data_IF_535779010474
#
_entry.id   IF_535779010474
#
_cell.length_a   1.000
_cell.length_b   1.000
_cell.length_c   1.000
_cell.angle_alpha   90.00
_cell.angle_beta   90.00
_cell.angle_gamma   90.00
#
_symmetry.space_group_name_H-M   'P 1'
#
loop_
_entity.id
_entity.type
_entity.pdbx_description
1 polymer ?
#
# COMPACT_ATOMS: atom_id res chain seq x y z
N UNK A 1 -4.50 2.63 -25.35
CA UNK A 1 -5.09 3.78 -24.10
C UNK A 1 -3.14 3.94 -23.84
N UNK A 2 -2.72 5.45 -24.22
CA UNK A 2 -1.25 5.15 -23.77
C UNK A 2 -1.70 5.60 -22.08
N UNK A 3 -1.63 4.79 -21.14
CA UNK A 3 -1.50 4.38 -20.03
C UNK A 3 -0.23 4.83 -19.02
N UNK A 4 0.33 5.96 -18.47
CA UNK A 4 2.08 6.65 -18.24
C UNK A 4 1.21 6.42 -16.48
N UNK A 5 2.58 6.11 -15.60
CA UNK A 5 2.72 5.78 -14.51
C UNK A 5 1.55 7.10 -13.90
N UNK A 6 2.11 8.44 -14.59
CA UNK A 6 1.33 9.97 -13.81
C UNK A 6 0.04 9.79 -14.49
N UNK A 7 -0.77 9.30 -14.93
CA UNK A 7 -1.85 9.23 -15.74
C UNK A 7 -2.62 8.56 -13.86
N UNK A 8 -2.09 7.27 -13.89
CA UNK A 8 -2.09 5.97 -13.25
C UNK A 8 -2.47 6.46 -12.09
N UNK A 9 -1.56 7.35 -11.60
CA UNK A 9 -1.31 8.08 -10.38
C UNK A 9 -2.44 9.15 -9.91
N UNK A 10 -2.40 9.82 -10.97
CA UNK A 10 -3.19 11.11 -10.95
C UNK A 10 -4.94 11.34 -11.86
N UNK A 11 -4.97 10.13 -12.04
CA UNK A 11 -6.11 10.46 -12.72
C UNK A 11 -6.86 8.62 -12.46
N UNK A 12 -6.66 8.18 -11.20
CA UNK A 12 -6.64 6.67 -11.35
C UNK A 12 -8.32 6.33 -11.73
N UNK A 13 -9.15 7.43 -11.32
CA UNK A 13 -10.81 6.89 -11.28
C UNK A 13 -11.07 6.62 -12.80
N UNK A 14 -10.31 7.45 -13.63
CA UNK A 14 -10.40 7.45 -15.09
C UNK A 14 -9.97 6.64 -15.41
N UNK A 15 -8.83 6.19 -15.28
CA UNK A 15 -7.63 4.95 -15.87
C UNK A 15 -8.75 3.21 -15.25
N UNK A 16 -8.57 3.29 -13.80
CA UNK A 16 -9.32 2.18 -13.83
C UNK A 16 -10.85 1.93 -14.38
N UNK A 17 -11.47 2.61 -14.92
CA UNK A 17 -13.37 3.15 -15.99
C UNK A 17 -12.76 2.57 -17.36
N UNK A 18 -11.45 3.01 -17.81
CA UNK A 18 -11.18 2.87 -18.97
C UNK A 18 -10.57 1.08 -19.01
N UNK A 19 -9.84 0.91 -18.37
CA UNK A 19 -9.71 -0.44 -18.31
C UNK A 19 -10.42 -1.40 -17.92
N UNK A 20 -11.58 -1.40 -16.80
CA UNK A 20 -12.99 -1.74 -16.77
C UNK A 20 -13.60 -1.87 -18.23
N UNK A 21 -13.77 -0.88 -18.59
CA UNK A 21 -14.20 -0.81 -20.38
C UNK A 21 -13.64 -1.61 -21.50
N UNK A 22 -12.11 -1.99 -20.97
CA UNK A 22 -11.58 -2.54 -22.36
C UNK A 22 -11.94 -4.11 -21.60
N UNK A 23 -11.97 -4.87 -22.86
CA UNK A 23 -11.89 -6.23 -23.04
C UNK A 23 -10.86 -6.58 -22.69
N UNK A 24 -10.40 -7.36 -21.14
CA UNK A 24 -9.41 -7.53 -20.58
C UNK A 24 -8.47 -8.48 -21.10
N UNK A 25 -7.75 -8.86 -21.55
CA UNK A 25 -6.48 -10.11 -21.95
C UNK A 25 -5.27 -9.96 -21.66
N UNK A 26 -4.74 -10.97 -22.09
CA UNK A 26 -3.24 -10.90 -21.32
C UNK A 26 -2.43 -9.92 -21.76
N UNK A 27 -3.04 -9.32 -23.34
CA UNK A 27 -2.25 -8.55 -24.52
C UNK A 27 -2.58 -6.95 -22.89
N UNK A 28 -3.92 -6.90 -23.15
CA UNK A 28 -4.05 -5.72 -22.64
C UNK A 28 -3.70 -5.14 -21.47
N UNK A 29 -2.93 -5.47 -20.29
CA UNK A 29 -2.38 -5.64 -19.01
C UNK A 29 -1.03 -4.69 -19.28
N UNK A 30 -1.19 -3.54 -18.46
CA UNK A 30 0.08 -2.72 -18.89
C UNK A 30 1.02 -2.66 -18.06
N UNK A 31 1.39 -4.06 -18.39
CA UNK A 31 2.71 -4.67 -17.30
C UNK A 31 4.12 -3.94 -16.69
N UNK A 32 4.79 -2.89 -17.85
CA UNK A 32 5.96 -2.06 -17.66
C UNK A 32 4.84 -0.69 -16.36
N UNK A 33 3.58 -0.87 -16.50
CA UNK A 33 3.58 0.18 -15.17
C UNK A 33 3.03 -0.48 -13.77
N UNK A 34 2.35 -1.67 -14.12
CA UNK A 34 2.39 -2.73 -12.81
C UNK A 34 3.77 -2.89 -12.29
N UNK A 35 4.86 -3.35 -13.36
CA UNK A 35 6.66 -3.39 -12.17
C UNK A 35 6.68 -2.31 -11.89
N UNK A 36 6.66 -1.05 -12.43
CA UNK A 36 6.61 0.77 -11.64
C UNK A 36 6.07 0.26 -10.39
N UNK A 37 4.67 0.47 -10.40
CA UNK A 37 3.86 0.48 -9.35
C UNK A 37 4.59 -0.61 -7.88
N UNK A 38 4.38 -1.93 -8.47
CA UNK A 38 5.50 -2.67 -7.71
C UNK A 38 6.57 -2.15 -6.94
N UNK A 39 7.59 -1.75 -7.92
CA UNK A 39 8.81 -1.28 -7.51
C UNK A 39 8.59 0.24 -6.47
N UNK A 40 7.89 0.72 -6.70
CA UNK A 40 7.22 1.99 -5.86
C UNK A 40 6.42 0.96 -4.53
N UNK A 41 6.15 -0.25 -4.73
CA UNK A 41 5.49 -0.58 -3.31
C UNK A 41 6.92 -0.96 -2.69
N UNK A 42 7.09 -1.99 -2.68
CA UNK A 42 8.68 -2.80 -2.21
C UNK A 42 9.85 -2.16 -2.11
N UNK A 43 9.98 -1.17 -3.01
CA UNK A 43 10.92 0.42 -2.24
C UNK A 43 10.88 1.04 -1.24
N UNK A 44 9.55 1.54 -1.37
CA UNK A 44 8.93 2.57 -0.54
C UNK A 44 8.62 1.49 0.94
N UNK A 45 8.45 0.58 0.95
CA UNK A 45 8.00 -0.67 2.28
C UNK A 45 9.44 -0.90 2.95
N UNK A 46 10.36 -0.82 1.82
CA UNK A 46 11.69 -1.01 2.32
C UNK A 46 12.88 -0.04 3.05
N UNK A 47 12.09 1.39 2.07
CA UNK A 47 12.97 2.47 2.70
C UNK A 47 12.30 2.85 4.03
N UNK A 48 10.91 2.63 4.28
CA UNK A 48 10.58 2.90 5.37
C UNK A 48 10.49 2.18 6.49
N UNK A 49 10.95 0.38 6.58
CA UNK A 49 10.82 0.31 7.48
C UNK A 49 12.43 -0.29 7.83
N UNK A 50 13.40 0.07 7.07
CA UNK A 50 14.71 0.45 7.38
C UNK A 50 14.89 1.60 8.12
N UNK A 51 14.30 2.94 7.70
CA UNK A 51 14.33 4.32 8.71
C UNK A 51 13.71 4.36 9.80
N UNK A 52 13.07 3.03 10.34
CA UNK A 52 12.29 2.90 11.48
C UNK A 52 13.76 2.81 12.74
N UNK A 53 14.85 2.06 11.41
CA UNK A 53 15.76 1.55 12.51
C UNK A 53 16.89 3.16 13.24
N UNK A 54 16.56 4.26 12.60
CA UNK A 54 17.61 5.47 12.70
C UNK A 54 16.87 6.13 13.81
N UNK A 55 15.62 5.66 14.50
CA UNK A 55 14.92 6.50 15.25
C UNK A 55 13.93 5.62 16.51
N UNK A 56 14.29 4.46 16.27
CA UNK A 56 13.35 3.09 16.87
C UNK A 56 14.84 2.30 17.31
N UNK A 57 15.21 2.25 18.58
CA UNK A 57 16.33 1.69 19.16
C UNK A 57 16.15 -0.32 19.05
N UNK A 58 15.26 -0.36 19.47
CA UNK A 58 14.64 -1.78 19.06
C UNK A 58 14.55 -2.19 17.58
N UNK A 59 14.65 -1.45 17.16
CA UNK A 59 14.11 -1.48 15.32
C UNK A 59 15.84 -1.97 14.21
N UNK A 60 15.68 -3.22 14.45
CA UNK A 60 17.00 -3.71 13.57
C UNK A 60 16.64 -3.02 11.75
N UNK A 61 17.54 -2.89 11.40
CA UNK A 61 17.55 -2.31 10.02
C UNK A 61 17.16 -3.13 8.75
N UNK A 62 17.95 -4.66 9.03
CA UNK A 62 17.08 -5.26 7.77
C UNK A 62 16.05 -6.43 8.23
N UNK A 63 16.09 -6.64 9.19
CA UNK A 63 14.91 -7.24 10.03
C UNK A 63 13.58 -6.24 10.02
N UNK A 64 13.57 -5.15 9.89
CA UNK A 64 12.23 -3.83 9.82
C UNK A 64 12.05 -3.99 8.70
N UNK A 65 12.83 -3.66 7.88
CA UNK A 65 12.71 -3.66 5.85
C UNK A 65 11.90 -5.02 5.60
N UNK A 66 12.71 -6.02 6.01
CA UNK A 66 11.83 -7.58 5.88
C UNK A 66 10.73 -7.79 6.60
N UNK A 67 10.36 -6.89 8.02
CA UNK A 67 9.77 -7.08 8.77
C UNK A 67 8.10 -6.68 8.15
N UNK A 68 8.42 -5.16 7.46
CA UNK A 68 7.07 -4.11 6.99
C UNK A 68 7.06 -5.03 5.49
N UNK A 69 7.70 -5.24 4.64
CA UNK A 69 7.57 -5.84 3.64
C UNK A 69 6.68 -7.26 3.28
N UNK A 70 7.43 -8.17 4.16
CA UNK A 70 6.92 -9.22 4.12
C UNK A 70 5.18 -8.84 4.74
N UNK A 71 5.18 -8.46 5.98
CA UNK A 71 3.58 -8.47 6.45
C UNK A 71 2.63 -7.55 5.60
N UNK A 72 3.10 -6.08 4.94
CA UNK A 72 2.26 -5.74 3.94
C UNK A 72 1.60 -6.94 2.84
N UNK A 73 3.03 -7.43 1.75
CA UNK A 73 2.83 -8.52 1.28
C UNK A 73 1.56 -9.53 1.39
N UNK A 74 2.09 -9.84 2.25
CA UNK A 74 1.18 -11.08 2.45
C UNK A 74 -0.20 -10.58 3.03
N UNK A 75 -0.46 -9.45 3.61
CA UNK A 75 -2.07 -8.74 3.53
C UNK A 75 -2.48 -8.69 2.39
N UNK A 76 -1.33 -7.99 1.36
CA UNK A 76 -2.27 -7.86 -0.18
C UNK A 76 -2.30 -9.36 -0.76
N UNK A 77 -2.04 -10.05 -0.54
CA UNK A 77 -1.91 -11.18 -0.72
C UNK A 77 -3.26 -12.01 -0.40
N UNK A 78 -3.87 -11.79 0.98
CA UNK A 78 -5.45 -11.99 1.10
C UNK A 78 -6.23 -11.33 0.93
N UNK A 79 -5.56 -9.98 0.62
CA UNK A 79 -6.62 -8.74 0.82
C UNK A 79 -7.41 -9.24 -1.26
N UNK A 80 -6.24 -9.11 -2.47
CA UNK A 80 -6.37 -9.22 -4.00
C UNK A 80 -7.89 -10.41 -4.23
N UNK A 81 -7.55 -11.52 -3.69
CA UNK A 81 -8.69 -12.36 -3.84
C UNK A 81 -9.86 -12.12 -3.17
N UNK A 82 -9.55 -11.75 -1.73
CA UNK A 82 -11.33 -11.51 -1.19
C UNK A 82 -11.62 -10.04 -2.01
N UNK A 83 -10.74 -9.39 -2.04
CA UNK A 83 -11.47 -7.78 -3.44
C UNK A 83 -12.51 -8.89 -4.20
N UNK A 84 -11.83 -9.60 -5.15
CA UNK A 84 -12.18 -10.05 -6.39
C UNK A 84 -13.68 -10.92 -6.37
N UNK A 85 -13.42 -12.11 -5.08
CA UNK A 85 -14.50 -12.93 -4.44
C UNK A 85 -15.86 -11.87 -4.25
N UNK A 86 -15.65 -10.64 -3.32
CA UNK A 86 -16.95 -9.92 -2.70
C UNK A 86 -17.47 -8.90 -3.82
N UNK A 87 -16.57 -8.65 -5.25
CA UNK A 87 -16.95 -7.23 -5.74
C UNK A 87 -17.30 -7.89 -7.00
N UNK A 88 -16.99 -9.19 -7.32
CA UNK A 88 -17.20 -10.48 -8.31
C UNK A 88 -16.45 -9.25 -9.85
N UNK A 89 -15.70 -8.61 -9.48
CA UNK A 89 -14.65 -7.77 -10.74
C UNK A 89 -13.42 -8.50 -11.38
N UNK A 90 -12.99 -7.93 -12.25
CA UNK A 90 -11.94 -8.85 -13.01
C UNK A 90 -11.12 -8.88 -12.35
N UNK A 91 -9.91 -10.18 -12.21
CA UNK A 91 -9.12 -10.34 -11.49
C UNK A 91 -7.68 -9.32 -11.55
N UNK A 92 -7.51 -8.82 -13.17
CA UNK A 92 -6.45 -7.55 -13.23
C UNK A 92 -7.15 -6.22 -12.97
N UNK A 93 -8.56 -6.05 -12.77
CA UNK A 93 -9.27 -4.70 -12.53
C UNK A 93 -8.68 -4.85 -10.84
N UNK A 94 -8.84 -5.67 -10.15
CA UNK A 94 -8.85 -5.43 -8.68
C UNK A 94 -7.00 -5.80 -8.74
N UNK A 95 -6.22 -6.26 -9.08
CA UNK A 95 -4.81 -6.27 -9.30
C UNK A 95 -4.25 -4.56 -9.67
N UNK A 96 -4.81 -4.00 -10.60
CA UNK A 96 -4.83 -2.71 -11.00
C UNK A 96 -5.25 -1.74 -9.84
N UNK A 97 -5.95 -1.77 -9.38
CA UNK A 97 -6.78 -1.17 -8.32
C UNK A 97 -5.54 -1.02 -7.03
N UNK A 98 -5.56 -2.45 -6.60
CA UNK A 98 -4.22 -2.58 -5.41
C UNK A 98 -2.76 -2.10 -5.35
N UNK A 99 -2.32 -2.17 -6.51
CA UNK A 99 -0.87 -1.69 -7.17
C UNK A 99 -1.09 -0.17 -7.03
N UNK A 100 -2.00 0.69 -7.78
CA UNK A 100 -2.30 2.16 -7.69
C UNK A 100 -2.17 2.49 -5.99
N UNK A 101 -3.36 1.63 -5.08
CA UNK A 101 -3.22 2.01 -3.79
C UNK A 101 -2.45 1.93 -2.98
N UNK A 102 -1.78 0.63 -3.18
CA UNK A 102 -0.28 0.49 -2.91
C UNK A 102 0.87 1.73 -2.73
N UNK A 103 0.60 2.32 -4.05
CA UNK A 103 1.65 3.55 -4.22
C UNK A 103 1.86 4.95 -3.58
N UNK A 104 -0.20 4.47 -3.12
CA UNK A 104 -0.34 5.71 -2.48
C UNK A 104 0.15 5.74 -1.01
N UNK A 105 0.09 4.39 -0.22
CA UNK A 105 0.25 4.66 1.26
C UNK A 105 1.82 4.81 0.86
N UNK A 106 2.59 4.24 -0.02
CA UNK A 106 4.36 3.86 -0.07
C UNK A 106 4.53 5.63 -0.12
N UNK A 107 4.06 6.20 -1.34
CA UNK A 107 3.94 7.92 -1.01
C UNK A 107 4.37 8.69 0.47
N UNK A 108 3.33 8.00 1.21
CA UNK A 108 2.75 8.55 2.43
C UNK A 108 4.42 8.07 3.36
N UNK A 109 4.36 6.84 2.96
CA UNK A 109 5.55 6.34 4.25
C UNK A 109 7.02 6.66 3.94
N UNK A 110 7.27 6.97 2.38
CA UNK A 110 8.32 7.58 2.39
C UNK A 110 8.64 8.62 2.21
N UNK A 111 7.82 9.40 2.30
CA UNK A 111 7.70 11.16 3.02
C UNK A 111 7.97 10.55 4.55
N UNK A 112 7.28 9.47 5.34
CA UNK A 112 7.72 9.52 6.67
C UNK A 112 9.21 9.35 6.78
N UNK A 113 9.71 8.34 5.86
CA UNK A 113 10.95 8.36 6.08
C UNK A 113 12.05 8.87 5.93
N UNK A 114 11.27 10.19 5.20
CA UNK A 114 12.51 11.25 4.92
C UNK A 114 12.61 12.01 6.33
N UNK A 115 11.42 12.38 7.17
CA UNK A 115 11.06 12.45 7.98
C UNK A 115 12.40 12.14 8.68
N UNK A 116 12.27 10.51 9.26
CA UNK A 116 12.92 9.63 10.19
C UNK A 116 14.16 10.17 9.85
N UNK A 117 14.93 10.23 8.67
CA UNK A 117 16.18 11.07 8.29
C UNK A 117 16.58 11.97 8.82
N UNK A 118 15.87 13.04 8.88
CA UNK A 118 16.00 14.33 9.22
C UNK A 118 16.29 14.12 10.76
N UNK A 119 15.14 13.34 11.09
CA UNK A 119 15.03 13.55 12.71
C UNK A 119 17.03 12.42 13.11
N UNK A 120 17.00 11.37 12.54
CA UNK A 120 18.68 10.83 13.02
C UNK A 120 19.74 11.95 13.01
N UNK A 121 19.26 13.18 12.65
CA UNK A 121 20.35 14.20 12.28
C UNK A 121 20.44 15.01 14.00
N UNK A 122 19.71 14.75 14.74
CA UNK A 122 19.70 15.33 16.01
C UNK A 122 19.06 16.51 16.15
N UNK A 123 17.88 16.62 15.54
CA UNK A 123 17.30 17.46 15.14
C UNK A 123 16.28 17.76 16.68
N UNK A 124 16.34 18.75 18.08
CA UNK A 124 15.43 18.80 18.69
C UNK A 124 13.75 18.21 18.70
N UNK A 125 13.20 17.38 18.50
CA UNK A 125 11.77 17.38 18.63
C UNK A 125 11.30 17.30 19.79
N UNK A 126 9.94 17.85 19.89
CA UNK A 126 8.97 17.85 21.30
C UNK A 126 8.30 16.68 21.63
N UNK A 127 7.85 15.87 20.26
CA UNK A 127 7.18 14.93 20.22
C UNK A 127 7.63 13.28 20.38
N UNK A 128 6.75 12.47 20.47
CA UNK A 128 6.96 10.86 20.57
C UNK A 128 7.72 10.43 18.91
N UNK A 129 8.23 9.94 18.50
CA UNK A 129 8.36 9.71 17.68
C UNK A 129 7.92 7.55 17.02
N UNK A 130 7.61 7.12 18.21
CA UNK A 130 6.73 6.44 17.79
C UNK A 130 5.50 6.73 17.77
N UNK A 131 4.91 7.41 18.34
CA UNK A 131 3.59 7.72 18.20
C UNK A 131 3.55 8.71 16.79
N UNK A 132 4.66 9.28 16.44
CA UNK A 132 4.78 10.04 15.12
C UNK A 132 4.54 9.24 13.86
N UNK A 133 4.93 7.52 13.97
CA UNK A 133 5.57 7.01 13.44
C UNK A 133 4.55 5.86 12.69
N UNK A 134 3.97 5.62 13.94
CA UNK A 134 2.27 4.84 14.29
C UNK A 134 0.91 5.66 13.31
N UNK A 135 1.23 6.68 14.13
CA UNK A 135 0.06 7.45 12.93
C UNK A 135 0.29 8.11 11.92
N UNK A 136 1.69 8.21 11.22
CA UNK A 136 2.08 8.18 9.67
C UNK A 136 1.76 6.52 9.19
N UNK A 137 1.45 5.53 9.64
CA UNK A 137 1.30 4.10 9.27
C UNK A 137 -0.62 4.27 8.72
N UNK A 138 -1.11 5.07 10.01
CA UNK A 138 -2.79 5.28 10.43
C UNK A 138 -3.35 5.90 9.01
N UNK A 139 -2.35 7.16 8.92
CA UNK A 139 -2.48 7.87 7.72
C UNK A 139 -2.52 7.56 6.61
N UNK A 140 -1.29 6.74 6.72
CA UNK A 140 -1.04 5.63 5.11
C UNK A 140 -2.57 4.64 4.56
N UNK A 141 -2.75 4.14 5.75
CA UNK A 141 -3.63 2.83 5.64
C UNK A 141 -5.37 4.00 5.48
N UNK A 142 -5.40 5.21 6.08
CA UNK A 142 -6.66 6.01 5.36
C UNK A 142 -6.47 6.13 4.32
N UNK A 143 -5.41 6.94 3.64
CA UNK A 143 -5.30 7.36 2.07
C UNK A 143 -5.56 6.02 1.11
N UNK A 144 -5.00 5.28 1.22
CA UNK A 144 -4.78 3.76 0.83
C UNK A 144 -6.52 3.73 0.53
N UNK A 145 -7.14 3.41 1.63
CA UNK A 145 -8.43 2.90 1.51
C UNK A 145 -9.62 3.83 0.67
N UNK A 146 -9.56 5.27 1.10
CA UNK A 146 -9.82 6.46 0.51
C UNK A 146 -9.58 6.06 -1.41
N UNK A 147 -8.61 6.20 -1.41
CA UNK A 147 -7.86 5.91 -3.21
C UNK A 147 -8.89 4.69 -3.53
N UNK A 148 -9.08 3.34 -2.94
CA UNK A 148 -9.37 2.44 -3.42
C UNK A 148 -10.95 2.45 -3.26
N UNK A 149 -11.46 2.87 -2.59
CA UNK A 149 -12.96 3.47 -1.92
C UNK A 149 -13.12 4.24 -3.67
N UNK A 150 -12.86 5.18 -4.07
CA UNK A 150 -13.06 6.11 -5.29
C UNK A 150 -12.46 5.34 -6.64
N UNK A 151 -11.95 4.63 -6.70
CA UNK A 151 -11.66 3.92 -7.91
C UNK A 151 -12.36 2.71 -7.70
N UNK A 152 -12.95 2.28 -6.63
CA UNK A 152 -13.61 0.78 -6.77
C UNK A 152 -16.04 1.36 -7.44
N UNK A 153 -15.89 2.69 -6.60
CA UNK A 153 -16.85 3.30 -6.80
C UNK A 153 -16.98 3.73 -8.38
N UNK A 154 -16.14 4.21 -8.91
CA UNK A 154 -15.55 4.43 -10.20
C UNK A 154 -16.03 3.23 -11.03
N UNK A 155 -16.04 2.44 -10.93
CA UNK A 155 -16.76 1.02 -11.86
C UNK A 155 -17.70 0.37 -10.69
N UNK A 156 -18.70 1.07 -10.08
CA UNK A 156 -20.23 0.72 -9.76
C UNK A 156 -19.75 -0.18 -8.38
N UNK A 157 -19.15 0.13 -7.77
CA UNK A 157 -19.11 -1.28 -6.51
C UNK A 157 -19.24 -0.05 -5.22
N UNK A 158 -19.90 -0.80 -4.45
CA UNK A 158 -20.42 0.04 -2.64
C UNK A 158 -19.43 0.16 -2.44
N UNK A 159 -19.22 1.23 -1.65
CA UNK A 159 -17.75 2.12 -1.34
C UNK A 159 -17.63 0.77 0.20
N UNK A 160 -19.25 0.55 0.76
CA UNK A 160 -18.83 -0.23 2.41
C UNK A 160 -18.44 -1.64 1.84
N UNK A 161 -18.49 -1.97 0.76
CA UNK A 161 -17.69 -3.51 0.36
C UNK A 161 -16.76 -3.39 0.29
N UNK A 162 -15.89 -2.35 -0.16
CA UNK A 162 -14.00 -1.99 -0.06
C UNK A 162 -14.03 -1.80 1.16
N UNK A 163 -14.50 -1.03 2.12
CA UNK A 163 -14.28 -0.86 3.03
C UNK A 163 -14.44 -1.88 4.31
N UNK A 164 -15.22 -2.81 4.34
CA UNK A 164 -16.07 -3.90 4.54
C UNK A 164 -14.57 -4.60 4.22
N UNK A 165 -14.09 -5.30 2.82
CA UNK A 165 -12.81 -6.01 3.06
C UNK A 165 -11.68 -5.43 3.60
N UNK A 166 -11.97 -4.19 2.96
CA UNK A 166 -10.24 -3.46 3.61
C UNK A 166 -10.15 -3.62 5.40
N UNK A 167 -10.79 -3.52 6.23
CA UNK A 167 -11.06 -3.62 7.66
C UNK A 167 -10.98 -5.06 8.01
N UNK A 168 -11.76 -5.94 7.39
CA UNK A 168 -11.51 -7.82 7.75
C UNK A 168 -10.27 -8.36 6.96
N UNK A 169 -9.76 -7.58 6.33
CA UNK A 169 -8.35 -8.52 5.48
C UNK A 169 -7.41 -7.68 5.78
N UNK A 170 -7.15 -6.45 5.23
CA UNK A 170 -5.85 -5.56 5.35
C UNK A 170 -5.59 -5.65 6.83
N UNK A 171 -6.55 -4.80 7.73
CA UNK A 171 -6.11 -4.75 9.04
C UNK A 171 -5.83 -5.74 9.86
N UNK A 172 -7.20 -7.14 9.41
CA UNK A 172 -7.05 -8.09 10.26
C UNK A 172 -5.68 -8.60 9.98
N UNK A 173 -5.29 -9.57 9.00
CA UNK A 173 -4.66 -10.29 8.54
C UNK A 173 -3.27 -9.70 8.53
N UNK A 174 -3.02 -8.44 8.41
CA UNK A 174 -1.74 -7.36 8.78
C UNK A 174 -1.23 -7.11 10.09
N UNK A 175 -2.07 -7.41 11.14
CA UNK A 175 -1.73 -7.13 12.39
C UNK A 175 -1.52 -8.97 12.76
N UNK A 176 -1.75 -9.50 12.11
CA UNK A 176 -1.75 -11.16 12.28
C UNK A 176 -0.10 -11.32 11.62
N UNK A 177 -0.19 -10.94 10.58
CA UNK A 177 0.84 -11.02 9.95
C UNK A 177 2.49 -10.27 10.67
N UNK A 178 1.79 -9.05 11.00
CA UNK A 178 3.11 -8.08 11.65
C UNK A 178 3.23 -8.78 12.61
N UNK A 179 2.65 -9.32 13.77
CA UNK A 179 2.76 -10.11 14.78
C UNK A 179 3.11 -11.46 14.84
N UNK A 180 3.16 -12.02 13.63
CA UNK A 180 4.23 -13.29 13.39
C UNK A 180 5.48 -12.87 12.83
N UNK A 181 5.45 -12.12 11.95
CA UNK A 181 7.18 -11.51 11.63
C UNK A 181 7.88 -11.37 12.76
N UNK A 182 7.35 -10.33 13.58
CA UNK A 182 7.82 -9.90 14.81
C UNK A 182 8.80 -11.05 15.43
N UNK A 183 7.84 -11.95 15.67
CA UNK A 183 8.27 -13.44 16.63
C UNK A 183 9.70 -13.81 15.69
N UNK A 184 9.57 -14.10 14.32
CA UNK A 184 10.48 -14.72 13.35
C UNK A 184 11.75 -13.61 12.82
N UNK A 185 11.54 -12.51 12.90
CA UNK A 185 12.71 -11.72 12.20
C UNK A 185 13.14 -10.95 13.58
N UNK A 186 12.95 -11.31 14.71
CA UNK A 186 13.28 -10.30 16.09
C UNK A 186 15.41 -11.08 16.11
#
# INVERSE_FOLDING_TARGET
>A
MNITLFKCLIYFREQIKAFEASPITWQSVPYVIWAALTAIAVIGSCIYGASLSLVLPSWQLTSGALWILLSAGFGWFIFGPTLIFVTKKNFFTCAHACMVTMAYGEGVLTLTALVNLILAFNLPVSFDVGVFNFSMVVVSNIVMVLVLILQMQAIGVVWWKTLLVWMLTLNGSGAIFFWIFQQVLK
#
